data_IF_120190990753
#
_entry.id   IF_120190990753
#
_cell.length_a   1.000
_cell.length_b   1.000
_cell.length_c   1.000
_cell.angle_alpha   90.00
_cell.angle_beta   90.00
_cell.angle_gamma   90.00
#
_symmetry.space_group_name_H-M   'P 1'
#
loop_
_entity.id
_entity.type
_entity.pdbx_description
1 polymer ?
#
# COMPACT_ATOMS: atom_id res chain seq x y z
N UNK A 1 -15.62 -37.46 -37.74
CA UNK A 1 -15.65 -36.51 -37.93
C UNK A 1 -14.84 -36.04 -36.52
N UNK A 2 -13.73 -35.86 -36.64
CA UNK A 2 -13.11 -35.31 -35.63
C UNK A 2 -12.68 -33.91 -35.55
N UNK A 3 -14.11 -32.79 -34.56
CA UNK A 3 -14.04 -32.08 -33.91
C UNK A 3 -12.30 -31.71 -33.83
N UNK A 4 -11.53 -30.44 -34.60
CA UNK A 4 -10.64 -29.80 -34.23
C UNK A 4 -10.71 -28.75 -33.55
N UNK A 5 -10.30 -28.94 -31.78
CA UNK A 5 -10.65 -28.04 -30.49
C UNK A 5 -9.15 -26.77 -30.98
N UNK A 6 -9.89 -25.47 -31.16
CA UNK A 6 -9.29 -24.69 -31.30
C UNK A 6 -7.93 -24.49 -30.50
N UNK A 7 -7.03 -24.32 -30.56
CA UNK A 7 -5.95 -23.68 -29.18
C UNK A 7 -6.66 -22.51 -28.88
N UNK A 8 -7.27 -22.42 -27.61
CA UNK A 8 -7.61 -20.57 -26.76
C UNK A 8 -6.53 -20.00 -26.78
N UNK A 9 -6.84 -18.90 -27.93
CA UNK A 9 -5.97 -18.14 -27.87
C UNK A 9 -5.55 -17.02 -26.29
N UNK A 10 -4.24 -17.01 -25.78
CA UNK A 10 -3.90 -16.82 -24.66
C UNK A 10 -4.23 -15.30 -24.66
N UNK A 11 -4.71 -14.75 -23.87
CA UNK A 11 -5.03 -13.00 -23.82
C UNK A 11 -3.34 -12.42 -23.81
N UNK A 12 -3.14 -11.67 -24.81
CA UNK A 12 -2.26 -11.00 -24.80
C UNK A 12 -1.73 -10.48 -23.70
N UNK A 13 -0.81 -9.99 -23.11
CA UNK A 13 -0.11 -9.51 -22.15
C UNK A 13 -0.10 -8.13 -22.19
N UNK A 14 0.01 -7.40 -23.51
CA UNK A 14 0.57 -6.12 -24.55
C UNK A 14 -0.95 -5.38 -24.92
N UNK A 15 -2.37 -5.80 -24.09
CA UNK A 15 -3.09 -5.23 -24.92
C UNK A 15 -3.29 -3.66 -23.97
N UNK A 16 -3.21 -2.50 -25.37
CA UNK A 16 -3.23 -1.16 -24.66
C UNK A 16 -3.90 -0.60 -24.22
N UNK A 17 -5.40 -1.12 -23.52
CA UNK A 17 -6.24 -0.78 -21.77
C UNK A 17 -5.02 -0.96 -20.99
N UNK A 18 -4.35 -2.04 -21.19
CA UNK A 18 -4.12 -2.49 -19.42
C UNK A 18 -2.94 -1.27 -19.33
N UNK A 19 -2.00 -0.52 -19.94
CA UNK A 19 -1.25 0.67 -19.90
C UNK A 19 -2.03 1.78 -19.47
N UNK A 20 -2.97 2.32 -20.11
CA UNK A 20 -3.86 3.40 -20.37
C UNK A 20 -4.32 2.97 -18.63
N UNK A 21 -4.67 2.37 -18.36
CA UNK A 21 -5.07 2.05 -16.42
C UNK A 21 -3.90 1.79 -15.90
N UNK A 22 -3.06 1.96 -15.91
CA UNK A 22 -1.65 1.54 -14.61
C UNK A 22 -1.54 3.48 -15.08
N UNK A 23 -1.45 4.10 -16.10
CA UNK A 23 -0.81 5.41 -16.11
C UNK A 23 -2.13 6.48 -15.65
N UNK A 24 -3.89 5.86 -15.40
CA UNK A 24 -4.63 6.56 -14.92
C UNK A 24 -4.14 6.74 -13.36
N UNK A 25 -4.04 5.22 -13.19
CA UNK A 25 -4.00 5.38 -12.06
C UNK A 25 -2.91 6.34 -10.91
N UNK A 26 -1.49 6.11 -11.77
CA UNK A 26 -0.01 6.69 -11.58
C UNK A 26 -0.94 8.16 -11.42
N UNK A 27 -1.40 8.87 -12.49
CA UNK A 27 -1.68 10.16 -12.72
C UNK A 27 -2.33 10.64 -11.48
N UNK A 28 -3.31 9.68 -11.11
CA UNK A 28 -4.21 9.92 -9.77
C UNK A 28 -4.31 10.22 -8.99
N UNK A 29 -2.85 9.41 -8.19
CA UNK A 29 -1.79 9.29 -6.97
C UNK A 29 -0.57 10.48 -7.16
N UNK A 30 -0.46 10.45 -8.43
CA UNK A 30 0.13 11.78 -8.41
C UNK A 30 -0.51 13.16 -8.00
N UNK A 31 -1.13 13.45 -8.78
CA UNK A 31 -2.08 14.16 -8.52
C UNK A 31 -2.87 14.44 -6.85
N UNK A 32 -2.78 13.63 -6.51
CA UNK A 32 -3.78 13.54 -4.83
C UNK A 32 -2.31 14.08 -4.07
N UNK A 33 -1.11 13.61 -4.51
CA UNK A 33 0.11 14.13 -3.71
C UNK A 33 0.27 15.51 -3.86
N UNK A 34 -0.03 15.96 -5.21
CA UNK A 34 0.32 17.51 -5.32
C UNK A 34 -0.95 17.92 -4.49
N UNK A 35 -1.75 17.80 -4.15
CA UNK A 35 -3.08 18.31 -3.62
C UNK A 35 -2.77 18.54 -2.33
N UNK A 36 -1.75 16.99 -1.93
CA UNK A 36 -0.66 17.15 -0.36
C UNK A 36 -0.09 18.02 0.03
N UNK A 37 0.96 18.77 -1.05
CA UNK A 37 1.71 19.19 -1.33
C UNK A 37 1.52 20.96 -0.98
N UNK A 38 0.09 21.08 -1.67
CA UNK A 38 -1.03 22.12 -2.05
C UNK A 38 -1.39 22.73 -0.12
N UNK A 39 -1.90 21.91 -0.02
CA UNK A 39 -2.38 21.90 1.15
C UNK A 39 -1.43 21.93 2.34
N UNK A 40 -0.33 21.82 2.50
CA UNK A 40 0.95 22.57 3.21
C UNK A 40 1.61 23.77 3.20
N UNK A 41 1.64 24.39 1.73
CA UNK A 41 1.85 25.07 1.22
C UNK A 41 0.87 26.38 1.96
N UNK A 42 -0.19 25.66 1.78
CA UNK A 42 -1.46 26.86 1.99
C UNK A 42 -1.18 27.33 3.33
N UNK A 43 -1.07 26.34 4.09
CA UNK A 43 -1.04 26.43 5.60
C UNK A 43 0.24 26.79 6.13
N UNK A 44 0.77 26.83 5.49
CA UNK A 44 2.54 27.85 5.80
C UNK A 44 2.22 29.01 5.57
N UNK A 45 1.51 29.39 4.16
CA UNK A 45 1.58 30.62 3.78
C UNK A 45 0.22 31.27 5.04
N UNK A 46 -0.44 30.73 5.45
CA UNK A 46 -1.76 31.29 6.57
C UNK A 46 -1.22 31.35 8.16
N UNK A 47 -0.08 30.02 8.55
CA UNK A 47 -0.12 30.00 9.65
C UNK A 47 1.50 30.47 10.29
N UNK A 48 2.47 30.81 8.80
CA UNK A 48 3.73 30.47 9.23
C UNK A 48 4.55 29.78 10.34
N UNK A 49 4.20 28.69 9.87
CA UNK A 49 4.37 27.35 11.13
C UNK A 49 4.39 26.09 10.55
N UNK A 50 5.87 25.54 10.87
CA UNK A 50 6.01 24.27 9.73
C UNK A 50 5.57 22.79 10.64
N UNK A 51 4.67 23.00 11.33
CA UNK A 51 4.25 22.09 12.32
C UNK A 51 3.93 20.54 11.63
N UNK A 52 3.29 20.54 10.46
CA UNK A 52 2.92 19.47 9.73
C UNK A 52 3.61 18.94 8.81
N UNK A 53 5.09 19.83 8.77
CA UNK A 53 5.56 19.35 7.56
C UNK A 53 6.20 17.98 7.21
N UNK A 54 6.36 17.46 8.55
CA UNK A 54 6.82 15.76 8.29
C UNK A 54 5.89 14.98 7.83
N UNK A 55 4.60 15.38 7.23
CA UNK A 55 3.79 14.60 6.39
C UNK A 55 4.06 14.58 4.97
N UNK A 56 5.14 15.86 4.61
CA UNK A 56 5.53 15.53 3.07
C UNK A 56 6.40 14.72 3.28
N UNK A 57 7.51 14.37 4.14
CA UNK A 57 8.09 13.07 4.90
C UNK A 57 7.94 11.74 4.05
N UNK A 58 6.13 11.81 5.25
CA UNK A 58 5.47 10.60 5.39
C UNK A 58 5.10 10.44 3.85
N UNK A 59 4.74 11.28 2.92
CA UNK A 59 4.11 10.97 1.96
C UNK A 59 5.27 10.28 0.81
N UNK A 60 6.38 10.83 0.82
CA UNK A 60 7.68 10.62 0.07
C UNK A 60 7.73 9.08 0.64
N UNK A 61 8.45 8.75 1.58
CA UNK A 61 7.99 7.68 2.14
C UNK A 61 6.80 6.25 1.89
N UNK A 62 5.45 7.04 1.55
CA UNK A 62 4.51 6.09 1.16
C UNK A 62 4.79 5.84 -0.19
N UNK A 63 5.41 6.47 -1.18
CA UNK A 63 5.55 6.28 -2.68
C UNK A 63 6.78 5.23 -2.69
N UNK A 64 7.83 5.19 -1.25
CA UNK A 64 9.07 4.23 -1.75
C UNK A 64 7.69 1.93 -1.85
N UNK A 65 7.14 1.91 -1.04
CA UNK A 65 6.89 0.66 -1.96
C UNK A 65 6.24 0.66 -2.25
N UNK A 66 4.89 1.76 -3.34
CA UNK A 66 4.55 1.37 -4.82
C UNK A 66 5.69 1.47 -5.61
N UNK A 67 6.76 2.16 -5.12
CA UNK A 67 7.86 1.70 -6.94
C UNK A 67 8.26 0.27 -6.84
N UNK A 68 8.76 -0.06 -4.93
CA UNK A 68 9.42 -1.82 -5.65
C UNK A 68 8.07 -2.88 -5.88
N UNK A 69 6.91 -2.33 -5.55
CA UNK A 69 6.14 -3.26 -6.10
C UNK A 69 5.80 -2.86 -7.45
N UNK A 70 5.76 -2.22 -8.18
CA UNK A 70 5.74 -1.70 -9.63
C UNK A 70 6.94 -2.08 -10.36
N UNK A 71 8.27 -2.24 -9.48
CA UNK A 71 9.62 -2.54 -9.96
C UNK A 71 9.19 -4.02 -9.97
N UNK A 72 8.52 -4.81 -9.03
CA UNK A 72 9.06 -6.68 -8.98
C UNK A 72 7.80 -6.68 -9.96
N UNK A 73 6.50 -6.23 -10.21
CA UNK A 73 5.39 -6.55 -10.85
C UNK A 73 6.14 -6.75 -12.79
N UNK A 74 7.05 -5.50 -12.92
CA UNK A 74 7.40 -5.56 -14.37
C UNK A 74 8.13 -6.30 -14.44
N UNK A 75 9.30 -6.57 -13.60
CA UNK A 75 10.05 -8.01 -13.56
C UNK A 75 9.86 -8.93 -13.79
N UNK A 76 8.77 -9.28 -12.64
CA UNK A 76 8.16 -10.85 -12.71
C UNK A 76 7.14 -11.04 -13.89
N UNK A 77 6.87 -10.10 -14.55
CA UNK A 77 6.50 -10.47 -16.00
C UNK A 77 6.79 -10.71 -17.39
N UNK A 78 8.97 -10.67 -16.95
CA UNK A 78 9.81 -10.97 -17.65
C UNK A 78 10.37 -12.24 -17.88
N UNK A 79 9.81 -13.28 -16.61
CA UNK A 79 9.88 -14.39 -16.87
C UNK A 79 11.05 -15.51 -17.04
N UNK A 80 12.30 -14.68 -16.53
CA UNK A 80 13.90 -14.82 -16.80
C UNK A 80 14.35 -15.07 -15.28
N UNK A 81 15.13 -16.53 -15.16
CA UNK A 81 15.27 -17.16 -14.25
C UNK A 81 16.28 -15.48 -13.16
N UNK A 82 17.26 -14.93 -13.97
CA UNK A 82 18.00 -13.95 -13.29
C UNK A 82 17.14 -13.26 -12.56
N UNK A 83 15.90 -12.51 -13.26
CA UNK A 83 15.26 -11.62 -12.84
C UNK A 83 14.16 -11.73 -11.55
N UNK A 84 14.21 -13.59 -11.00
CA UNK A 84 13.45 -13.74 -9.73
C UNK A 84 14.57 -13.17 -8.61
N UNK A 85 15.56 -13.15 -8.62
CA UNK A 85 16.18 -12.71 -7.62
C UNK A 85 16.43 -11.14 -7.40
N UNK A 86 15.93 -10.56 -8.26
CA UNK A 86 15.58 -9.12 -8.51
C UNK A 86 13.93 -8.92 -7.92
N UNK A 87 13.16 -9.84 -8.32
CA UNK A 87 11.60 -9.76 -8.19
C UNK A 87 11.94 -9.56 -6.46
N UNK A 88 12.82 -11.04 -5.97
CA UNK A 88 12.50 -11.13 -4.67
C UNK A 88 13.36 -10.09 -3.52
N UNK A 89 14.70 -9.50 -4.29
CA UNK A 89 14.73 -8.40 -4.02
C UNK A 89 14.32 -7.16 -3.34
N UNK A 90 13.24 -6.78 -4.92
CA UNK A 90 12.29 -6.05 -4.51
C UNK A 90 11.04 -6.33 -3.61
N UNK A 91 10.61 -7.45 -3.77
CA UNK A 91 9.71 -7.68 -2.68
C UNK A 91 10.14 -7.59 -0.83
N UNK A 92 10.82 -7.78 -0.91
CA UNK A 92 11.94 -7.88 0.74
C UNK A 92 11.88 -6.22 1.10
N UNK A 93 12.13 -5.11 -0.08
CA UNK A 93 12.21 -4.02 0.56
C UNK A 93 10.84 -3.24 -0.07
N UNK A 94 9.89 -3.91 -0.92
CA UNK A 94 8.81 -3.51 -0.69
C UNK A 94 8.10 -3.96 0.89
N UNK A 95 8.09 -4.76 1.26
CA UNK A 95 8.24 -5.43 2.88
C UNK A 95 8.05 -4.39 3.55
N UNK A 96 9.66 -4.48 3.93
CA UNK A 96 10.42 -3.26 4.63
C UNK A 96 10.04 -1.85 4.61
N UNK A 97 9.28 -1.40 3.46
CA UNK A 97 8.64 0.15 3.61
C UNK A 97 7.46 -0.12 3.00
N UNK A 98 6.35 -1.03 3.46
CA UNK A 98 4.94 -1.19 2.86
C UNK A 98 4.26 -0.62 4.50
N UNK A 99 4.73 -0.65 5.36
CA UNK A 99 4.01 0.30 6.39
C UNK A 99 3.92 1.26 6.55
N UNK A 100 4.56 1.90 6.07
CA UNK A 100 5.19 4.08 5.75
C UNK A 100 3.72 4.08 4.84
N UNK A 101 3.18 3.63 3.85
CA UNK A 101 2.06 3.75 2.57
C UNK A 101 0.71 3.99 4.20
N UNK A 102 0.23 2.92 4.81
CA UNK A 102 -0.94 3.45 5.34
C UNK A 102 -0.59 4.06 6.86
N UNK A 103 0.46 4.24 7.36
CA UNK A 103 1.32 4.48 8.65
C UNK A 103 0.47 6.67 8.90
N UNK A 104 0.79 6.86 7.10
CA UNK A 104 0.00 8.21 7.40
C UNK A 104 -1.47 8.32 8.23
N UNK A 105 -2.18 7.01 7.72
CA UNK A 105 -3.50 7.07 8.50
C UNK A 105 -3.45 7.75 9.82
N UNK A 106 -2.24 7.17 10.76
CA UNK A 106 -1.92 7.38 12.26
C UNK A 106 -1.58 8.85 12.74
N UNK A 107 -1.28 9.67 11.34
CA UNK A 107 -1.05 11.18 11.27
C UNK A 107 -2.29 11.93 12.31
N UNK A 108 -3.24 11.45 12.31
CA UNK A 108 -4.41 12.58 12.78
C UNK A 108 -4.24 12.36 14.72
N UNK A 109 -3.51 11.17 15.13
CA UNK A 109 -3.09 11.57 16.32
C UNK A 109 -2.37 12.80 16.72
N UNK A 110 -1.97 13.45 15.87
CA UNK A 110 -1.02 15.14 15.85
C UNK A 110 -2.84 15.81 15.81
N UNK A 111 -3.64 15.60 15.64
CA UNK A 111 -4.56 16.59 15.51
C UNK A 111 -5.38 17.18 16.69
N UNK A 112 -5.18 18.11 16.81
CA UNK A 112 -5.31 19.14 18.20
C UNK A 112 -4.58 19.74 18.97
N UNK A 113 -3.48 18.90 18.83
CA UNK A 113 -1.91 18.94 19.78
C UNK A 113 -1.56 20.60 19.56
N UNK A 114 -2.08 21.16 18.58
CA UNK A 114 -0.86 22.02 17.95
C UNK A 114 -1.91 23.67 18.06
N UNK A 115 -1.79 24.27 19.15
CA UNK A 115 -2.87 25.54 19.39
C UNK A 115 -2.45 26.25 18.13
N UNK A 116 -2.41 26.41 17.05
CA UNK A 116 -2.77 27.27 15.95
C UNK A 116 -3.82 28.18 15.41
N UNK A 117 -3.58 29.14 14.51
CA UNK A 117 -4.69 29.97 14.25
C UNK A 117 -5.47 29.54 12.92
N UNK A 118 -4.92 28.28 12.81
CA UNK A 118 -5.59 27.89 11.55
C UNK A 118 -6.71 27.02 12.14
N UNK A 119 -7.95 27.30 11.24
CA UNK A 119 -8.81 26.57 11.70
C UNK A 119 -9.15 24.89 11.51
N UNK A 120 -9.39 24.36 12.82
CA UNK A 120 -8.72 22.74 12.68
C UNK A 120 -9.89 22.08 11.50
N UNK A 121 -10.82 22.45 11.18
CA UNK A 121 -11.71 21.41 9.95
C UNK A 121 -10.34 21.50 8.97
N UNK A 122 -9.91 22.60 8.79
CA UNK A 122 -8.53 22.65 7.76
C UNK A 122 -7.50 21.83 7.58
N UNK A 123 -7.39 21.58 8.43
CA UNK A 123 -5.99 20.68 9.12
C UNK A 123 -6.74 18.77 9.31
N UNK A 124 -8.52 18.75 9.52
CA UNK A 124 -8.75 17.38 9.95
C UNK A 124 -8.63 17.51 8.36
N UNK A 125 -8.98 17.99 6.73
CA UNK A 125 -9.05 17.74 5.55
C UNK A 125 -7.70 17.62 5.10
N UNK A 126 -7.35 18.65 5.25
CA UNK A 126 -5.96 18.38 4.41
C UNK A 126 -5.17 16.74 5.72
N UNK A 127 -5.22 16.16 6.69
CA UNK A 127 -4.72 15.09 7.28
C UNK A 127 -5.37 13.98 6.52
N UNK A 128 -6.88 13.62 6.48
CA UNK A 128 -7.75 12.92 5.46
C UNK A 128 -6.74 13.01 4.17
N UNK A 129 -6.23 13.74 3.33
CA UNK A 129 -5.96 13.82 2.07
C UNK A 129 -4.61 13.09 2.04
N UNK A 130 -3.74 13.74 2.76
CA UNK A 130 -2.67 12.36 3.50
C UNK A 130 -2.78 11.00 3.23
N UNK A 131 -3.59 11.17 4.93
CA UNK A 131 -4.21 9.74 4.81
C UNK A 131 -5.13 9.03 4.23
N UNK A 132 -5.68 9.47 3.20
CA UNK A 132 -6.30 8.54 1.93
C UNK A 132 -5.46 8.59 0.72
N UNK A 133 -4.27 9.62 0.80
CA UNK A 133 -3.43 9.13 -0.29
C UNK A 133 -2.24 8.15 -0.41
N UNK A 134 -1.87 8.15 0.95
CA UNK A 134 -1.10 6.67 1.96
C UNK A 134 -1.62 5.82 1.57
N UNK A 135 -2.88 5.41 2.07
CA UNK A 135 -3.70 4.48 1.81
C UNK A 135 -3.96 3.40 0.52
N UNK A 136 -4.23 4.79 -0.36
CA UNK A 136 -4.72 4.43 -1.66
C UNK A 136 -2.66 3.59 -2.40
N UNK A 137 -1.77 4.64 -1.63
CA UNK A 137 -0.22 3.92 -2.28
C UNK A 137 -0.14 2.56 -1.79
N UNK A 138 -0.66 2.56 -0.60
CA UNK A 138 -0.68 0.86 -0.19
C UNK A 138 -1.42 -0.32 -0.29
N UNK A 139 -2.59 0.33 -0.72
CA UNK A 139 -3.96 -0.85 -2.03
C UNK A 139 -3.17 -1.17 -2.43
N UNK A 140 -2.95 0.07 -3.81
CA UNK A 140 -2.34 -0.32 -4.89
C UNK A 140 -1.20 -1.31 -5.07
N UNK A 141 0.01 -0.72 -4.25
CA UNK A 141 1.19 -1.60 -3.62
C UNK A 141 0.88 -2.89 -3.72
N UNK A 142 0.00 -3.68 -2.57
CA UNK A 142 -0.57 -4.72 -2.19
C UNK A 142 -1.05 -5.23 -3.46
N UNK A 143 -1.68 -4.66 -4.18
CA UNK A 143 -2.47 -5.55 -5.23
C UNK A 143 -1.52 -6.00 -5.91
N UNK A 144 -0.42 -5.06 -6.92
CA UNK A 144 0.39 -5.74 -7.06
C UNK A 144 1.26 -6.89 -6.89
N UNK A 145 1.54 -6.82 -6.09
CA UNK A 145 2.51 -8.18 -5.04
C UNK A 145 1.34 -9.16 -5.25
N UNK A 146 0.20 -9.04 -4.72
CA UNK A 146 -0.83 -9.76 -4.52
C UNK A 146 -1.21 -10.71 -6.01
N UNK A 147 -0.96 -10.12 -7.09
CA UNK A 147 -0.98 -10.62 -8.41
C UNK A 147 0.37 -11.13 -8.79
N UNK A 148 1.69 -10.63 -7.97
CA UNK A 148 2.63 -11.74 -8.35
C UNK A 148 2.85 -13.04 -7.78
N UNK A 149 2.22 -13.16 -6.89
CA UNK A 149 2.16 -14.43 -5.44
C UNK A 149 1.10 -15.24 -6.19
N UNK A 150 0.14 -14.63 -7.10
CA UNK A 150 -1.30 -15.38 -7.34
C UNK A 150 -0.82 -15.79 -8.51
N UNK A 151 0.22 -15.24 -9.67
CA UNK A 151 0.32 -15.73 -10.89
C UNK A 151 1.33 -17.04 -10.81
N UNK A 152 2.07 -16.93 -9.41
CA UNK A 152 3.20 -17.78 -9.27
C UNK A 152 2.76 -19.09 -8.63
N UNK A 153 1.59 -19.12 -7.42
CA UNK A 153 1.88 -20.00 -6.45
C UNK A 153 -0.62 -20.11 -6.32
N UNK A 154 -0.77 -19.40 -7.43
CA UNK A 154 -1.97 -19.68 -7.20
C UNK A 154 -3.16 -18.54 -6.52
N UNK A 155 -3.97 -18.51 -6.79
CA UNK A 155 -4.98 -17.33 -5.83
C UNK A 155 -5.44 -17.30 -4.55
N UNK A 156 -5.66 -18.46 -4.10
CA UNK A 156 -5.32 -18.79 -2.75
C UNK A 156 -4.07 -17.89 -1.72
N UNK A 157 -2.98 -18.56 -2.20
CA UNK A 157 -1.81 -18.00 -1.80
C UNK A 157 -1.85 -16.44 -1.60
N UNK A 158 -2.20 -15.93 -3.04
CA UNK A 158 -2.15 -14.34 -3.27
C UNK A 158 -2.86 -14.27 -1.76
N UNK A 159 -3.97 -14.38 -1.54
CA UNK A 159 -4.79 -14.04 -0.10
C UNK A 159 -4.32 -14.23 1.00
N UNK A 160 -3.69 -15.17 1.00
CA UNK A 160 -3.20 -15.69 2.36
C UNK A 160 -1.60 -14.49 2.63
N UNK A 161 -1.07 -14.24 1.42
CA UNK A 161 -0.27 -13.37 1.61
C UNK A 161 -0.85 -11.42 1.40
N UNK A 162 -1.50 -11.54 1.05
CA UNK A 162 -2.22 -10.16 1.41
C UNK A 162 -3.05 -10.32 3.23
N UNK A 163 -3.55 -11.21 3.85
CA UNK A 163 -3.78 -11.41 5.06
C UNK A 163 -2.33 -10.83 5.94
N UNK A 164 -1.08 -11.91 5.43
CA UNK A 164 -0.24 -11.90 6.19
C UNK A 164 0.60 -10.57 6.36
N UNK A 165 0.43 -9.90 5.18
CA UNK A 165 1.03 -8.49 4.29
C UNK A 165 0.49 -7.40 4.80
N UNK A 166 -1.12 -7.43 5.56
CA UNK A 166 -1.71 -6.47 6.42
C UNK A 166 -1.43 -6.86 7.82
N UNK A 167 -1.19 -7.74 8.35
CA UNK A 167 -0.63 -8.10 9.42
C UNK A 167 0.86 -7.33 10.14
N UNK A 168 1.63 -8.11 9.00
CA UNK A 168 3.14 -7.59 9.15
C UNK A 168 3.21 -6.23 9.31
N UNK A 169 2.56 -5.18 8.02
CA UNK A 169 2.28 -4.01 7.96
C UNK A 169 2.10 -3.03 9.07
N UNK A 170 0.44 -3.68 10.01
CA UNK A 170 -0.01 -3.16 11.09
C UNK A 170 0.62 -2.97 12.11
N UNK A 171 1.72 -4.76 12.19
CA UNK A 171 2.85 -4.65 13.07
C UNK A 171 3.81 -3.40 13.10
N UNK A 172 4.55 -3.49 11.78
CA UNK A 172 5.28 -2.09 11.07
C UNK A 172 5.23 -1.15 11.96
N UNK A 173 3.40 -0.42 11.62
CA UNK A 173 3.02 0.93 11.97
C UNK A 173 2.81 1.05 13.34
N UNK A 174 2.97 0.01 14.35
CA UNK A 174 3.01 -0.19 15.76
C UNK A 174 4.33 0.37 16.05
N UNK A 175 5.50 -0.27 15.18
CA UNK A 175 6.77 -0.24 15.89
C UNK A 175 6.87 1.45 15.34
N UNK A 176 6.77 1.81 14.25
CA UNK A 176 6.54 3.26 13.48
C UNK A 176 6.51 4.55 14.85
N UNK A 177 5.12 4.19 15.13
CA UNK A 177 4.17 4.85 15.67
C UNK A 177 4.29 5.07 17.30
N UNK A 178 4.61 4.24 17.76
CA UNK A 178 5.01 4.02 19.33
C UNK A 178 6.36 3.45 20.08
N UNK A 179 7.30 2.95 19.28
CA UNK A 179 8.54 2.79 19.54
C UNK A 179 9.66 3.34 18.41
N UNK A 180 8.74 4.08 17.92
CA UNK A 180 9.96 5.45 16.69
C UNK A 180 10.53 4.66 16.37
N UNK A 181 10.56 3.60 15.74
CA UNK A 181 11.28 2.69 15.23
C UNK A 181 11.53 2.64 13.74
N UNK A 182 12.47 3.16 12.40
CA UNK A 182 12.38 3.84 11.13
C UNK A 182 12.45 2.13 10.83
N UNK A 183 12.13 1.85 9.26
CA UNK A 183 12.71 0.84 8.36
C UNK A 183 13.88 0.44 8.13
N UNK A 184 15.05 1.30 8.28
CA UNK A 184 16.36 1.24 7.73
C UNK A 184 16.90 0.87 9.20
N UNK A 185 15.84 0.63 10.65
CA UNK A 185 16.99 -0.08 11.90
C UNK A 185 16.49 -0.92 12.10
N UNK A 186 15.48 -1.57 11.01
CA UNK A 186 15.90 -3.27 11.07
C UNK A 186 17.38 -3.37 10.59
N UNK A 187 17.46 -2.85 9.89
CA UNK A 187 19.64 -3.01 8.95
C UNK A 187 20.56 -2.45 10.04
N UNK A 188 20.56 -1.27 10.46
CA UNK A 188 21.39 -0.99 11.42
C UNK A 188 21.12 -1.32 12.89
N UNK A 189 20.36 -1.87 13.64
CA UNK A 189 20.02 -1.74 15.24
C UNK A 189 19.37 -2.92 15.45
N UNK A 190 19.69 -4.19 14.52
CA UNK A 190 18.90 -5.39 14.69
C UNK A 190 18.56 -5.95 15.89
N UNK A 191 19.52 -5.69 16.58
CA UNK A 191 19.91 -5.83 18.47
C UNK A 191 18.89 -5.89 19.00
N UNK A 192 19.14 -4.20 19.01
CA UNK A 192 18.58 -2.86 20.28
C UNK A 192 16.81 -3.81 19.89
N UNK A 193 16.48 -3.57 18.52
CA UNK A 193 15.18 -3.65 18.30
C UNK A 193 14.39 -5.16 18.07
N UNK A 194 15.30 -6.63 18.37
CA UNK A 194 14.99 -7.35 19.09
C UNK A 194 14.84 -7.52 20.24
N UNK A 195 15.40 -7.03 21.17
CA UNK A 195 15.58 -7.43 22.73
C UNK A 195 14.19 -5.92 22.87
N UNK A 196 13.85 -4.95 22.53
CA UNK A 196 12.63 -4.07 22.82
C UNK A 196 11.56 -5.12 22.28
N UNK A 197 11.20 -5.60 21.16
CA UNK A 197 10.28 -6.33 20.51
C UNK A 197 10.09 -7.79 21.66
N UNK A 198 11.17 -8.42 22.25
CA UNK A 198 10.69 -9.54 22.96
C UNK A 198 10.71 -9.41 24.21
N UNK A 199 10.75 -7.89 24.91
CA UNK A 199 10.68 -7.04 26.10
C UNK A 199 8.83 -7.16 26.13
N UNK A 200 8.49 -6.43 24.97
CA UNK A 200 6.82 -5.71 24.90
C UNK A 200 5.99 -7.17 24.66
N UNK A 201 6.54 -8.29 24.15
CA UNK A 201 5.86 -9.68 24.15
C UNK A 201 5.68 -10.54 25.04
N UNK A 202 6.79 -10.63 25.82
CA UNK A 202 6.96 -11.26 27.34
C UNK A 202 6.09 -10.42 28.31
N UNK A 203 5.83 -8.78 28.22
CA UNK A 203 5.23 -8.18 29.22
C UNK A 203 3.69 -8.52 28.51
N UNK A 204 3.50 -8.96 29.83
CA UNK A 204 1.96 -8.93 29.89
C UNK A 204 0.80 -7.29 29.68
N UNK A 205 1.93 -6.15 30.23
CA UNK A 205 0.86 -4.81 30.66
C UNK A 205 0.66 -4.18 29.06
N UNK A 206 1.85 -4.32 27.93
CA UNK A 206 1.92 -3.80 27.18
C UNK A 206 1.65 -4.82 25.94
N UNK A 207 1.08 -6.06 26.19
CA UNK A 207 0.39 -6.95 24.87
C UNK A 207 -0.71 -6.70 24.43
N UNK A 208 -1.99 -6.11 25.13
CA UNK A 208 -2.87 -5.92 24.85
C UNK A 208 -3.06 -4.55 24.04
N UNK A 209 -1.78 -3.52 24.26
CA UNK A 209 -2.14 -2.78 23.66
C UNK A 209 -1.29 -2.85 21.88
N UNK A 210 -0.33 -3.47 21.81
CA UNK A 210 0.35 -4.35 20.83
C UNK A 210 -0.22 -4.91 20.25
N UNK A 211 -1.10 -5.72 20.11
CA UNK A 211 -1.88 -7.01 19.78
C UNK A 211 -3.83 -6.43 19.29
N UNK A 212 -3.81 -5.57 20.07
CA UNK A 212 -5.06 -4.81 19.91
C UNK A 212 -5.04 -3.55 19.16
N UNK A 213 -3.62 -2.90 18.73
CA UNK A 213 -3.77 -1.67 17.88
C UNK A 213 -3.66 -2.73 16.45
N UNK A 214 -2.38 -3.60 16.31
CA UNK A 214 -1.94 -4.51 15.43
C UNK A 214 -3.37 -4.96 14.33
N UNK A 215 -4.12 -5.79 15.34
CA UNK A 215 -5.07 -6.50 15.10
C UNK A 215 -6.21 -5.88 14.25
N UNK A 216 -6.60 -4.26 15.43
CA UNK A 216 -7.52 -3.42 14.76
C UNK A 216 -7.26 -2.77 13.38
N UNK A 217 -5.73 -2.16 13.35
CA UNK A 217 -5.58 -1.62 12.32
C UNK A 217 -5.14 -3.05 10.97
N UNK A 218 -4.69 -3.78 11.07
CA UNK A 218 -4.87 -5.09 10.19
C UNK A 218 -6.02 -5.19 9.70
N UNK A 219 -7.46 -5.24 10.38
CA UNK A 219 -8.78 -5.68 9.77
C UNK A 219 -9.19 -4.61 9.28
N UNK A 220 -8.99 -3.17 9.72
CA UNK A 220 -9.71 -2.06 8.67
C UNK A 220 -8.71 -1.55 7.84
N UNK A 221 -7.75 -2.11 7.61
CA UNK A 221 -6.89 -2.07 5.87
C UNK A 221 -6.93 -3.15 5.53
N UNK A 222 -7.47 -4.77 5.87
CA UNK A 222 -8.25 -5.54 5.00
C UNK A 222 -9.69 -5.50 4.77
N UNK A 223 -10.14 -5.41 5.58
CA UNK A 223 -11.66 -4.23 5.41
C UNK A 223 -11.59 -3.24 3.91
N UNK A 224 -10.74 -2.32 3.79
CA UNK A 224 -10.85 -1.28 3.07
C UNK A 224 -9.93 -1.90 1.59
N UNK A 225 -9.32 -2.66 1.85
CA UNK A 225 -8.61 -3.31 0.58
C UNK A 225 -9.27 -4.37 0.05
N UNK A 226 -10.52 -4.92 0.97
CA UNK A 226 -11.41 -5.70 -0.12
C UNK A 226 -12.49 -5.21 -0.44
N UNK A 227 -12.54 -3.87 0.11
CA UNK A 227 -13.67 -3.29 -0.53
C UNK A 227 -13.20 -2.97 -2.02
N UNK A 228 -12.03 -2.26 -1.44
CA UNK A 228 -11.80 -1.79 -3.07
C UNK A 228 -11.81 -3.08 -4.03
N UNK A 229 -10.85 -3.80 -3.36
CA UNK A 229 -10.53 -4.93 -4.39
C UNK A 229 -12.22 -5.50 -5.10
N UNK A 230 -13.40 -5.21 -4.55
CA UNK A 230 -14.75 -5.72 -5.04
C UNK A 230 -15.03 -4.97 -6.26
N UNK A 231 -15.25 -3.81 -5.91
CA UNK A 231 -15.71 -2.72 -6.61
C UNK A 231 -14.94 -2.63 -7.66
N UNK A 232 -13.33 -2.84 -7.68
CA UNK A 232 -12.68 -2.34 -9.19
C UNK A 232 -12.98 -3.93 -9.92
N UNK A 233 -13.72 -4.98 -9.32
CA UNK A 233 -14.04 -6.24 -9.63
C UNK A 233 -15.58 -6.06 -10.31
N UNK A 234 -16.31 -5.34 -10.00
CA UNK A 234 -17.60 -5.07 -10.10
C UNK A 234 -17.90 -4.20 -11.24
N UNK A 235 -16.73 -3.45 -11.90
CA UNK A 235 -16.52 -2.43 -12.83
C UNK A 235 -16.01 -3.13 -13.90
N UNK A 236 -15.45 -4.18 -14.13
CA UNK A 236 -15.44 -4.77 -15.11
C UNK A 236 -16.30 -5.24 -16.02
N UNK A 237 -16.44 -4.77 -17.30
CA UNK A 237 -17.72 -5.41 -18.58
C UNK A 237 -17.44 -7.06 -18.20
N UNK A 238 -18.76 -7.37 -18.20
CA UNK A 238 -18.96 -9.15 -18.54
C UNK A 238 -18.33 -9.16 -19.43
N UNK A 239 -17.24 -10.51 -19.72
CA UNK A 239 -16.44 -11.00 -20.92
C UNK A 239 -17.46 -11.18 -22.31
N UNK A 240 -17.88 -10.10 -23.05
CA UNK A 240 -19.48 -10.49 -23.90
C UNK A 240 -18.84 -11.58 -24.54
N UNK A 241 -20.60 -11.83 -24.21
CA UNK A 241 -20.87 -13.19 -25.26
C UNK A 241 -20.59 -13.41 -26.60
N UNK A 242 -19.45 -13.58 -27.28
CA UNK A 242 -19.84 -13.13 -28.99
C UNK A 242 -21.03 -13.81 -29.42
N UNK A 243 -21.76 -11.95 -29.77
CA UNK A 243 -23.15 -13.00 -30.50
C UNK A 243 -22.38 -13.70 -31.60
N UNK A 244 -22.48 -14.62 -31.69
CA UNK A 244 -22.46 -15.89 -33.09
C UNK A 244 -23.92 -15.65 -33.92
N UNK A 245 -23.74 -14.00 -34.50
CA UNK A 245 -25.04 -14.13 -35.94
C UNK A 245 -25.43 -14.97 -36.22
N UNK A 246 -26.36 -15.84 -36.38
CA UNK A 246 -26.50 -16.70 -37.55
C UNK A 246 -27.42 -15.95 -38.31
N UNK A 247 -27.00 -16.43 -39.96
CA UNK A 247 -27.67 -16.44 -40.91
C UNK A 247 -27.11 -17.26 -41.63
#
# INVERSE_FOLDING_TARGET
MRYRVSPQARPDARSPGRHRFAYAIIGLLSAASLVCVGLIVARFEYSHTYHYWFLLWNLVLAWVPFVFAAIAYSLASARRAVLTVLVVAAAVLWLAFFPNAPYILTDFLHLGSMGDIVPGWFDVLMLYWFAWTGLMLGIVSLYLMQEIVARGLGMRAGWVFVVLAAGIGSFGIYLGRFLRWNSWDIVRRPGPLADELLGRVTDRASQPRLLGFTLLFALLFLFIYVAVYIFAKLTKPPAGRVRTGGA
#
